data_IF_469242804646
#
_entry.id   IF_469242804646
#
_cell.length_a   1.000
_cell.length_b   1.000
_cell.length_c   1.000
_cell.angle_alpha   90.00
_cell.angle_beta   90.00
_cell.angle_gamma   90.00
#
_symmetry.space_group_name_H-M   'P 1'
#
loop_
_entity.id
_entity.type
_entity.pdbx_description
1 polymer ?
#
# COMPACT_ATOMS: atom_id res chain seq x y z
N UNK A 1 29.39 -21.22 12.48
CA UNK A 1 28.10 -20.62 12.92
C UNK A 1 27.64 -20.87 11.74
N UNK A 2 25.62 -21.03 11.79
CA UNK A 2 24.86 -21.34 10.69
C UNK A 2 24.79 -20.04 9.68
N UNK A 3 24.99 -19.92 8.50
CA UNK A 3 24.99 -18.72 7.59
C UNK A 3 23.31 -18.58 7.71
N UNK A 4 23.48 -16.97 8.19
CA UNK A 4 22.56 -16.30 8.71
C UNK A 4 21.96 -15.61 7.18
N UNK A 5 20.92 -16.08 6.27
CA UNK A 5 20.31 -15.56 5.19
C UNK A 5 20.10 -14.06 5.53
N UNK A 6 19.97 -13.34 4.60
CA UNK A 6 19.62 -11.76 4.00
C UNK A 6 18.24 -12.24 3.70
N UNK A 7 17.07 -11.28 4.15
CA UNK A 7 15.68 -11.74 3.95
C UNK A 7 15.16 -9.98 3.62
N UNK A 8 14.85 -10.21 2.23
CA UNK A 8 13.74 -9.52 2.06
C UNK A 8 12.35 -9.75 1.56
N UNK A 9 11.36 -9.20 1.71
CA UNK A 9 9.64 -9.23 1.75
C UNK A 9 9.67 -8.09 0.59
N UNK A 10 8.79 -8.78 -0.15
CA UNK A 10 8.97 -7.17 -0.89
C UNK A 10 6.67 -7.82 -1.25
N UNK A 11 5.84 -6.34 -1.25
CA UNK A 11 4.58 -6.58 -1.27
C UNK A 11 4.00 -5.22 -2.40
N UNK A 12 3.45 -5.94 -3.00
CA UNK A 12 2.45 -5.06 -3.85
C UNK A 12 1.06 -4.73 -3.35
N UNK A 13 -0.12 -3.88 -3.21
CA UNK A 13 -1.06 -3.30 -2.26
C UNK A 13 -1.94 -3.56 -3.38
N UNK A 14 -3.10 -4.86 -2.81
CA UNK A 14 -4.13 -4.75 -3.70
C UNK A 14 -3.96 -5.71 -5.36
N UNK A 15 -2.34 -6.06 -5.38
CA UNK A 15 -2.21 -6.52 -7.13
C UNK A 15 -3.23 -8.15 -6.76
N UNK A 16 -3.86 -7.91 -8.41
CA UNK A 16 -4.31 -9.30 -7.95
C UNK A 16 -3.18 -10.52 -8.62
N UNK A 17 -3.43 -11.58 -8.07
CA UNK A 17 -2.72 -12.61 -8.19
C UNK A 17 -2.33 -12.94 -9.45
N UNK A 18 -3.02 -12.98 -10.62
CA UNK A 18 -3.24 -13.91 -12.11
C UNK A 18 -2.75 -12.10 -13.15
N UNK A 19 -2.46 -10.86 -12.44
CA UNK A 19 -1.53 -10.18 -13.11
C UNK A 19 -0.21 -9.82 -13.11
N UNK A 20 0.28 -11.37 -13.69
CA UNK A 20 2.09 -11.15 -13.73
C UNK A 20 2.16 -11.78 -15.22
N UNK A 21 3.45 -11.33 -15.74
CA UNK A 21 3.36 -12.29 -17.19
C UNK A 21 3.50 -13.40 -17.40
N UNK A 22 3.95 -14.37 -15.97
CA UNK A 22 4.11 -15.65 -15.76
C UNK A 22 2.73 -16.39 -15.76
N UNK A 23 1.60 -15.25 -15.52
CA UNK A 23 0.04 -16.00 -15.00
C UNK A 23 -0.71 -16.10 -16.76
N UNK A 24 0.02 -15.82 -17.90
CA UNK A 24 -0.26 -15.84 -19.31
C UNK A 24 -1.31 -14.65 -19.61
N UNK A 25 -1.29 -13.61 -18.76
CA UNK A 25 -1.93 -12.57 -18.97
C UNK A 25 -1.37 -11.35 -19.98
N UNK A 26 -1.55 -10.60 -20.51
CA UNK A 26 -0.69 -9.37 -21.30
C UNK A 26 0.09 -8.55 -20.80
N UNK A 27 0.28 -8.76 -19.68
CA UNK A 27 0.65 -8.03 -18.21
C UNK A 27 2.35 -7.92 -18.51
N UNK A 28 3.02 -6.87 -18.65
CA UNK A 28 4.50 -7.20 -18.59
C UNK A 28 5.56 -6.44 -17.61
N UNK A 29 5.61 -7.90 -17.00
CA UNK A 29 6.56 -7.68 -15.33
C UNK A 29 7.32 -8.46 -15.34
N UNK A 30 8.46 -8.35 -16.45
CA UNK A 30 9.47 -9.11 -16.97
C UNK A 30 10.91 -9.48 -15.28
N UNK A 31 11.04 -8.32 -14.67
CA UNK A 31 11.87 -8.68 -13.33
C UNK A 31 11.02 -9.86 -12.86
N UNK A 32 9.75 -9.27 -12.16
CA UNK A 32 8.84 -10.55 -11.42
C UNK A 32 8.74 -12.07 -11.97
N UNK A 33 8.61 -12.04 -13.79
CA UNK A 33 8.73 -13.44 -14.49
C UNK A 33 10.24 -14.19 -14.31
N UNK A 34 11.20 -13.01 -14.28
CA UNK A 34 12.52 -13.62 -13.96
C UNK A 34 12.66 -14.34 -12.34
N UNK A 35 12.23 -13.33 -11.59
CA UNK A 35 12.44 -14.04 -10.07
C UNK A 35 11.54 -14.96 -10.17
N UNK A 36 10.35 -15.16 -10.83
CA UNK A 36 9.68 -16.72 -10.40
C UNK A 36 10.11 -17.98 -11.36
N UNK A 37 10.94 -17.47 -12.37
CA UNK A 37 11.74 -18.18 -13.11
C UNK A 37 13.00 -19.39 -12.51
N UNK A 38 13.19 -18.10 -11.66
CA UNK A 38 14.56 -18.40 -10.75
C UNK A 38 14.46 -18.99 -9.75
N UNK A 39 13.16 -18.60 -8.86
CA UNK A 39 12.59 -19.39 -7.28
C UNK A 39 11.69 -20.37 -7.45
N UNK A 40 11.05 -20.23 -6.18
CA UNK A 40 9.64 -21.22 -6.21
C UNK A 40 8.23 -20.26 -6.16
N UNK A 41 7.54 -20.61 -6.90
CA UNK A 41 6.30 -19.84 -7.05
C UNK A 41 5.33 -20.62 -6.16
N UNK A 42 4.81 -20.01 -5.47
CA UNK A 42 3.02 -20.77 -5.05
C UNK A 42 1.89 -19.94 -5.42
N UNK A 43 1.19 -21.17 -5.96
CA UNK A 43 -0.01 -20.44 -6.92
C UNK A 43 -1.17 -20.73 -5.50
N UNK A 44 -1.32 -21.28 -4.42
CA UNK A 44 -1.90 -21.27 -3.52
C UNK A 44 -1.69 -21.09 -2.36
N UNK A 45 -1.30 -19.37 -2.77
CA UNK A 45 -0.96 -18.63 -1.19
C UNK A 45 -2.36 -17.50 -1.17
N UNK A 46 -2.82 -17.60 0.18
CA UNK A 46 -4.49 -17.07 0.34
C UNK A 46 -3.54 -16.07 1.51
N UNK A 47 -4.50 -14.99 1.24
CA UNK A 47 -4.33 -14.34 2.35
C UNK A 47 -5.43 -14.70 3.08
N UNK A 48 -5.46 -13.95 4.56
CA UNK A 48 -5.99 -14.51 5.76
C UNK A 48 -7.23 -13.09 5.52
N UNK A 49 -6.89 -12.11 5.07
CA UNK A 49 -7.93 -11.13 5.12
C UNK A 49 -8.14 -10.15 3.38
N UNK A 50 -8.85 -9.37 2.77
CA UNK A 50 -8.97 -8.86 2.09
C UNK A 50 -8.79 -7.16 1.88
N UNK A 51 -8.67 -7.13 3.36
CA UNK A 51 -8.83 -5.52 3.81
C UNK A 51 -7.17 -5.41 4.15
N UNK A 52 -6.68 -4.69 3.56
CA UNK A 52 -5.31 -4.08 3.95
C UNK A 52 -4.22 -4.49 5.32
N UNK A 53 -5.32 -3.69 6.54
CA UNK A 53 -4.74 -3.48 7.75
C UNK A 53 -4.70 -4.87 8.61
N UNK A 54 -5.83 -5.97 8.35
CA UNK A 54 -5.71 -7.02 8.91
C UNK A 54 -4.78 -8.10 7.86
N UNK A 55 -4.18 -7.49 6.58
CA UNK A 55 -3.77 -8.76 6.22
C UNK A 55 -2.10 -8.50 6.88
N UNK A 56 -1.72 -7.23 7.09
CA UNK A 56 -0.11 -6.45 6.81
C UNK A 56 -0.22 -7.43 8.64
N UNK A 57 -1.29 -7.01 9.92
CA UNK A 57 -1.08 -7.47 10.56
C UNK A 57 -0.62 -8.75 10.78
N UNK A 58 -1.70 -9.53 9.80
CA UNK A 58 -1.19 -10.92 9.71
C UNK A 58 0.49 -11.04 9.32
N UNK A 59 0.49 -10.91 8.33
CA UNK A 59 1.90 -10.65 8.27
C UNK A 59 2.85 -10.42 8.98
N UNK A 60 2.71 -9.68 9.52
CA UNK A 60 4.19 -8.89 10.64
C UNK A 60 3.74 -9.98 11.26
N UNK A 61 2.41 -10.65 12.47
CA UNK A 61 2.21 -10.98 13.76
C UNK A 61 2.83 -12.41 13.60
N UNK A 62 1.89 -13.59 12.00
CA UNK A 62 2.40 -14.71 11.88
C UNK A 62 0.75 -15.25 12.37
N UNK A 63 -0.14 -14.48 13.01
CA UNK A 63 -1.37 -14.88 13.50
C UNK A 63 -2.56 -14.57 12.49
N UNK A 64 -3.63 -15.15 13.10
CA UNK A 64 -4.93 -14.79 12.20
C UNK A 64 -5.93 -13.57 12.64
N UNK A 65 -6.26 -12.77 11.58
CA UNK A 65 -7.09 -11.71 12.47
C UNK A 65 -7.78 -11.87 13.49
N UNK A 66 -8.69 -12.88 13.77
CA UNK A 66 -9.20 -13.29 14.97
C UNK A 66 -8.25 -13.51 16.44
N UNK A 67 -6.93 -13.81 16.32
CA UNK A 67 -6.44 -13.34 17.32
C UNK A 67 -5.37 -12.25 17.89
N UNK A 68 -5.15 -11.70 16.27
CA UNK A 68 -4.48 -10.51 16.63
C UNK A 68 -5.54 -9.45 16.83
N UNK A 69 -6.75 -9.14 16.92
CA UNK A 69 -7.57 -8.69 16.96
C UNK A 69 -7.76 -7.41 15.76
N UNK A 70 -7.27 -7.14 14.78
CA UNK A 70 -7.18 -6.31 13.81
C UNK A 70 -7.92 -7.11 12.70
N UNK A 71 -9.29 -6.93 13.02
CA UNK A 71 -10.49 -7.42 11.96
C UNK A 71 -11.31 -6.45 10.84
N UNK A 72 -10.52 -5.09 10.72
CA UNK A 72 -11.34 -4.12 9.75
C UNK A 72 -9.60 -2.95 9.48
N UNK A 73 -10.33 -2.39 8.39
CA UNK A 73 -8.85 -1.19 8.88
C UNK A 73 -9.76 -0.24 9.38
N UNK A 74 -8.64 0.78 10.36
CA UNK A 74 -9.22 1.36 11.38
C UNK A 74 -9.20 0.72 12.76
N UNK A 75 -8.91 -0.78 12.75
CA UNK A 75 -8.22 -0.84 14.40
C UNK A 75 -6.93 -0.97 14.02
N UNK A 76 -6.25 -0.24 15.05
CA UNK A 76 -4.65 -0.32 15.02
C UNK A 76 -4.13 -1.65 15.61
N UNK A 77 -3.54 -2.32 14.91
CA UNK A 77 -2.69 -3.40 15.59
C UNK A 77 -1.93 -3.14 16.70
N UNK A 78 -2.03 -3.77 17.94
CA UNK A 78 -1.13 -3.54 19.46
C UNK A 78 0.10 -3.40 19.24
N UNK A 79 0.70 -2.69 19.39
CA UNK A 79 2.17 -2.26 19.38
C UNK A 79 2.83 -3.51 20.04
N UNK A 80 2.86 -4.10 21.37
CA UNK A 80 3.44 -4.92 21.83
C UNK A 80 3.65 -6.75 20.54
N UNK A 81 2.27 -6.56 20.10
CA UNK A 81 2.00 -7.32 19.57
C UNK A 81 2.52 -7.38 17.79
N UNK A 82 3.02 -6.14 17.72
CA UNK A 82 4.13 -5.72 16.75
C UNK A 82 5.30 -6.23 16.89
N UNK A 83 6.15 -5.80 17.63
CA UNK A 83 7.45 -5.87 18.52
C UNK A 83 7.45 -7.32 18.64
N UNK A 84 6.32 -8.00 19.03
CA UNK A 84 6.64 -9.91 19.02
C UNK A 84 7.01 -10.43 17.63
N UNK A 85 5.90 -9.75 16.63
CA UNK A 85 6.40 -9.95 15.14
C UNK A 85 7.72 -10.35 14.69
N UNK A 86 7.77 -10.60 12.94
CA UNK A 86 9.15 -11.15 12.88
C UNK A 86 10.15 -10.07 12.83
N UNK A 87 9.20 -8.95 12.59
CA UNK A 87 10.71 -8.18 12.84
C UNK A 87 11.41 -8.10 14.06
N UNK A 88 10.59 -7.81 14.91
CA UNK A 88 10.81 -7.67 16.55
C UNK A 88 11.99 -8.86 16.81
N UNK A 89 11.73 -10.17 16.03
CA UNK A 89 12.35 -11.43 16.63
C UNK A 89 13.46 -11.60 15.60
N UNK A 90 13.63 -10.92 14.71
CA UNK A 90 14.56 -11.27 13.88
C UNK A 90 15.60 -10.09 14.61
N UNK A 91 14.92 -8.72 14.90
CA UNK A 91 15.81 -7.83 15.61
C UNK A 91 16.71 -8.53 16.57
N UNK A 92 15.78 -9.07 17.85
CA UNK A 92 16.40 -9.36 18.54
C UNK A 92 17.93 -10.54 19.04
N UNK A 93 17.39 -11.31 17.19
CA UNK A 93 18.55 -12.04 17.01
C UNK A 93 19.60 -11.74 16.29
N UNK A 94 19.59 -10.34 16.37
CA UNK A 94 21.01 -9.68 15.60
C UNK A 94 20.59 -9.60 13.96
N UNK A 95 19.26 -8.99 13.76
CA UNK A 95 19.43 -8.63 12.35
C UNK A 95 19.09 -6.89 12.23
N UNK A 96 19.63 -6.19 11.38
CA UNK A 96 19.41 -5.00 10.89
C UNK A 96 17.91 -5.40 9.91
N UNK A 97 16.66 -4.75 10.95
CA UNK A 97 15.51 -4.43 10.41
C UNK A 97 15.21 -3.16 9.86
N UNK A 98 14.00 -3.49 8.50
CA UNK A 98 14.26 -2.10 8.13
C UNK A 98 12.50 -2.32 7.24
N UNK A 99 11.82 -1.54 7.32
CA UNK A 99 10.72 -1.16 6.63
C UNK A 99 10.16 0.02 5.83
N UNK A 100 10.16 -0.33 4.58
CA UNK A 100 10.14 0.82 3.57
C UNK A 100 9.03 1.10 2.73
N UNK A 101 8.20 2.30 2.79
CA UNK A 101 6.20 2.09 2.38
C UNK A 101 5.72 2.02 3.23
N UNK A 102 4.77 1.46 2.60
CA UNK A 102 3.50 1.32 2.98
C UNK A 102 3.31 0.36 4.66
N UNK A 103 3.51 0.49 5.88
CA UNK A 103 3.22 -0.28 6.74
C UNK A 103 1.66 -0.45 7.06
N UNK A 104 1.18 0.37 7.02
CA UNK A 104 -0.63 0.09 7.74
C UNK A 104 -0.86 -0.70 8.31
N UNK A 105 -0.46 -0.69 10.15
CA UNK A 105 -0.39 -1.22 11.46
C UNK A 105 -1.56 -0.25 12.02
N UNK A 106 -1.45 0.83 11.49
CA UNK A 106 -2.31 1.53 11.89
C UNK A 106 -2.77 2.55 11.10
N UNK A 107 -3.53 3.43 11.03
CA UNK A 107 -4.43 4.06 10.24
C UNK A 107 -4.47 6.19 10.45
N UNK A 108 -3.99 6.87 9.44
CA UNK A 108 -4.45 8.36 9.19
C UNK A 108 -5.43 8.67 9.88
N UNK A 109 -6.70 7.79 9.85
CA UNK A 109 -7.82 8.38 10.65
C UNK A 109 -8.25 6.97 11.47
N UNK A 110 -8.35 6.36 12.24
CA UNK A 110 -8.62 5.51 13.27
C UNK A 110 -9.59 5.83 14.27
N UNK A 111 -10.42 4.85 14.48
CA UNK A 111 -11.45 4.99 15.50
C UNK A 111 -11.11 5.73 17.11
N UNK A 112 -9.75 5.59 16.99
CA UNK A 112 -9.12 5.65 18.09
C UNK A 112 -8.23 6.71 17.91
N UNK A 113 -7.94 7.67 18.13
CA UNK A 113 -6.39 8.45 17.66
C UNK A 113 -5.31 7.56 18.51
N UNK A 114 -4.05 7.18 17.97
CA UNK A 114 -3.20 6.73 19.02
C UNK A 114 -1.96 7.65 18.14
N UNK A 115 -1.11 7.38 18.85
CA UNK A 115 0.34 8.34 18.82
C UNK A 115 1.59 7.37 17.97
N UNK A 116 0.95 6.46 17.36
CA UNK A 116 1.27 6.02 16.16
C UNK A 116 1.98 7.05 15.15
N UNK A 117 3.07 6.72 14.51
CA UNK A 117 3.78 7.63 13.26
C UNK A 117 2.82 7.47 11.87
N UNK A 118 1.74 6.44 11.64
CA UNK A 118 0.51 6.61 10.93
C UNK A 118 -0.48 6.81 11.05
N UNK A 119 -0.82 7.33 12.44
CA UNK A 119 -1.91 8.07 13.06
C UNK A 119 -1.82 9.71 12.58
N UNK A 120 -2.77 10.31 11.97
CA UNK A 120 -2.94 11.75 11.35
C UNK A 120 -1.92 12.39 12.70
N UNK A 121 -3.08 12.77 14.02
CA UNK A 121 -2.70 13.41 15.10
C UNK A 121 -1.05 13.13 15.65
N UNK A 122 -0.74 11.69 15.68
CA UNK A 122 0.26 10.77 15.99
C UNK A 122 1.50 11.64 15.16
N UNK A 123 1.26 11.21 14.02
CA UNK A 123 2.75 11.64 12.85
C UNK A 123 3.19 12.95 13.42
N UNK A 124 2.34 14.16 13.55
CA UNK A 124 2.85 15.43 13.69
C UNK A 124 3.87 15.50 15.00
N UNK A 125 3.87 14.39 15.98
CA UNK A 125 4.83 14.78 17.30
C UNK A 125 6.24 13.44 16.87
N UNK A 126 5.97 13.41 15.91
CA UNK A 126 7.54 12.72 15.47
C UNK A 126 8.57 13.69 14.98
N UNK A 127 9.94 13.81 14.78
CA UNK A 127 10.78 14.67 14.60
C UNK A 127 11.06 14.44 13.24
N UNK A 128 11.52 15.32 12.18
CA UNK A 128 11.79 15.47 10.93
C UNK A 128 12.48 14.15 10.55
N UNK A 129 13.73 14.30 11.33
CA UNK A 129 14.85 12.70 11.36
C UNK A 129 14.30 11.52 11.79
N UNK A 130 13.34 11.65 12.24
CA UNK A 130 12.80 10.52 13.02
C UNK A 130 12.89 8.90 11.51
N UNK A 131 13.31 8.25 12.09
CA UNK A 131 13.29 6.69 11.20
C UNK A 131 13.09 5.20 11.97
N UNK A 132 12.36 5.47 13.13
CA UNK A 132 12.62 4.49 13.79
C UNK A 132 12.96 4.69 15.30
N UNK A 133 12.48 3.13 16.13
CA UNK A 133 12.09 2.10 16.03
C UNK A 133 10.54 2.20 15.53
N UNK A 134 9.96 1.12 15.15
CA UNK A 134 8.15 0.79 15.11
C UNK A 134 7.98 -0.12 14.41
N UNK A 135 6.91 -1.18 15.17
CA UNK A 135 6.58 -2.54 15.22
C UNK A 135 7.55 -3.38 15.05
N UNK A 136 9.03 -3.38 15.80
CA UNK A 136 9.96 -4.22 15.78
C UNK A 136 10.97 -4.33 14.49
N UNK A 137 10.77 -3.04 13.81
CA UNK A 137 11.84 -2.56 12.45
C UNK A 137 12.61 -1.50 13.34
N UNK A 138 13.81 -1.75 13.34
CA UNK A 138 14.95 -0.53 13.93
C UNK A 138 14.79 0.47 13.21
N UNK A 139 14.22 0.47 11.53
CA UNK A 139 14.66 1.74 10.90
C UNK A 139 13.20 1.42 10.03
N UNK A 140 12.89 2.79 9.39
CA UNK A 140 11.69 2.76 8.94
C UNK A 140 11.70 4.02 8.03
N UNK A 141 10.73 4.01 6.87
CA UNK A 141 10.70 4.81 5.99
C UNK A 141 9.22 4.77 5.70
N UNK A 142 8.23 5.57 5.69
CA UNK A 142 7.07 5.63 5.61
C UNK A 142 6.14 5.74 5.18
N UNK A 143 5.22 5.69 4.10
CA UNK A 143 4.29 6.19 3.13
C UNK A 143 2.82 6.28 4.41
N UNK A 144 2.43 6.74 4.63
CA UNK A 144 1.28 7.28 5.21
C UNK A 144 -0.37 7.61 4.72
N UNK A 145 0.01 8.14 3.96
CA UNK A 145 -1.24 8.37 3.02
C UNK A 145 -1.32 7.45 1.58
N UNK A 146 -0.41 7.19 1.22
CA UNK A 146 -0.70 6.19 0.08
C UNK A 146 -0.57 7.23 -1.66
N UNK A 147 -1.48 7.14 -2.18
CA UNK A 147 -2.10 7.58 -3.23
C UNK A 147 -3.25 8.73 -2.26
N UNK A 148 -2.92 9.85 -2.73
CA UNK A 148 -3.38 11.36 -2.67
C UNK A 148 -4.88 11.53 -3.72
N UNK A 149 -5.62 11.71 -2.79
CA UNK A 149 -7.04 12.23 -4.06
C UNK A 149 -6.79 13.19 -5.00
N UNK A 150 -7.24 13.31 -6.05
CA UNK A 150 -7.72 14.51 -6.85
C UNK A 150 -8.77 15.60 -6.32
N UNK A 151 -9.55 15.22 -5.29
CA UNK A 151 -9.90 16.06 -4.76
C UNK A 151 -9.51 16.65 -3.46
N UNK A 152 -7.76 16.85 -3.18
CA UNK A 152 -7.15 17.18 -2.27
C UNK A 152 -6.89 18.72 -3.01
N UNK A 153 -7.64 19.72 -2.96
CA UNK A 153 -6.88 20.96 -3.47
C UNK A 153 -6.55 21.69 -2.92
N UNK A 154 -6.23 21.07 -1.32
CA UNK A 154 -5.34 22.22 -0.25
C UNK A 154 -3.70 21.61 -0.18
N UNK A 155 -2.69 21.87 -0.07
CA UNK A 155 -1.40 21.09 0.29
C UNK A 155 -1.61 20.96 1.45
N UNK A 156 -0.85 19.72 1.43
CA UNK A 156 -0.92 18.72 2.68
C UNK A 156 0.31 19.75 3.62
N UNK A 157 -0.35 20.22 5.03
CA UNK A 157 0.54 20.20 5.75
C UNK A 157 1.45 18.85 5.98
N UNK A 158 2.44 19.23 6.58
CA UNK A 158 3.37 17.95 6.64
C UNK A 158 2.68 16.93 7.89
N UNK A 159 1.55 16.25 7.42
CA UNK A 159 0.95 15.21 7.88
C UNK A 159 1.31 14.21 6.95
N UNK A 160 2.02 13.01 7.81
CA UNK A 160 2.73 12.12 7.41
C UNK A 160 4.03 11.67 7.67
N UNK A 161 4.73 11.45 7.34
CA UNK A 161 6.21 10.45 7.32
C UNK A 161 7.17 10.77 6.42
N UNK A 162 8.21 10.17 6.36
CA UNK A 162 9.24 10.46 5.30
C UNK A 162 8.91 10.56 3.53
N UNK A 163 8.11 9.76 3.46
CA UNK A 163 7.33 10.71 1.99
C UNK A 163 6.86 11.69 1.54
N UNK A 164 5.67 11.91 2.69
CA UNK A 164 4.69 13.11 2.74
C UNK A 164 5.79 14.10 3.00
N UNK A 165 6.52 14.20 3.81
CA UNK A 165 8.19 14.88 3.64
C UNK A 165 8.65 15.77 2.62
N UNK A 166 9.32 14.22 2.06
CA UNK A 166 9.84 14.48 0.49
C UNK A 166 9.37 14.84 -0.13
N UNK A 167 7.79 14.83 -0.54
CA UNK A 167 6.65 15.01 -1.32
C UNK A 167 6.65 16.34 -0.87
N UNK A 168 6.37 17.06 0.32
CA UNK A 168 6.35 18.70 0.23
C UNK A 168 7.57 19.58 0.59
N UNK A 169 8.65 18.95 0.56
CA UNK A 169 10.37 19.50 0.07
C UNK A 169 9.69 19.72 -1.18
N UNK A 170 9.72 19.04 -2.34
CA UNK A 170 9.37 19.16 -3.73
C UNK A 170 8.69 20.29 -4.12
N UNK A 171 7.65 20.30 -3.49
CA UNK A 171 6.71 21.05 -3.24
C UNK A 171 7.21 23.05 -3.24
N UNK A 172 8.12 22.93 -2.33
CA UNK A 172 8.60 24.32 -2.11
C UNK A 172 9.41 24.64 -3.24
N UNK A 173 10.19 23.82 -4.08
CA UNK A 173 10.65 24.25 -5.27
C UNK A 173 9.99 24.08 -6.87
N UNK A 174 8.60 24.19 -6.79
CA UNK A 174 7.68 25.35 -6.87
C UNK A 174 6.98 23.74 -8.33
N UNK A 175 6.27 22.97 -7.64
CA UNK A 175 5.32 22.74 -8.42
C UNK A 175 4.86 21.25 -8.32
N UNK A 176 5.38 20.32 -7.66
CA UNK A 176 5.15 18.69 -7.16
C UNK A 176 4.07 18.37 -7.21
N UNK A 177 3.48 19.42 -6.58
CA UNK A 177 1.56 19.15 -6.32
C UNK A 177 0.90 19.87 -7.22
N UNK A 178 1.13 20.19 -8.30
CA UNK A 178 -0.15 21.12 -9.01
C UNK A 178 0.11 19.42 -10.34
N UNK A 179 1.33 19.28 -10.38
CA UNK A 179 2.08 18.33 -11.04
C UNK A 179 1.55 17.09 -10.33
N UNK A 180 1.25 17.19 -9.89
CA UNK A 180 0.23 14.79 -9.07
C UNK A 180 -1.00 15.45 -8.91
N UNK A 181 -1.26 16.48 -8.86
CA UNK A 181 -2.95 16.56 -9.59
C UNK A 181 -2.91 16.87 -10.75
N UNK A 182 -2.41 16.79 -11.05
CA UNK A 182 -2.67 17.36 -13.31
C UNK A 182 -2.78 16.29 -13.78
N UNK A 183 -4.09 16.02 -14.48
CA UNK A 183 -4.06 14.55 -15.65
C UNK A 183 -3.57 15.33 -16.54
N UNK A 184 -2.68 14.65 -17.61
CA UNK A 184 -2.34 14.47 -18.51
C UNK A 184 -3.22 13.89 -19.65
N UNK A 185 -3.56 14.84 -20.68
CA UNK A 185 -4.48 14.85 -21.57
C UNK A 185 -4.16 13.57 -22.13
N UNK A 186 -4.85 12.30 -22.97
CA UNK A 186 -6.00 12.79 -22.81
C UNK A 186 -7.18 12.32 -21.79
N UNK A 187 -7.34 12.73 -20.79
CA UNK A 187 -8.56 12.43 -19.88
C UNK A 187 -8.87 11.15 -19.52
N UNK A 188 -9.04 10.29 -18.71
CA UNK A 188 -9.73 8.91 -18.74
C UNK A 188 -11.29 9.49 -18.26
N UNK A 189 -11.87 10.68 -17.81
CA UNK A 189 -13.08 10.46 -17.36
C UNK A 189 -13.06 9.50 -16.17
N UNK A 190 -12.28 9.00 -15.59
CA UNK A 190 -12.91 8.20 -14.06
C UNK A 190 -12.05 8.99 -12.89
N UNK A 191 -12.98 9.40 -12.08
CA UNK A 191 -13.01 9.66 -10.50
C UNK A 191 -11.12 9.50 -10.03
N UNK A 192 -11.38 7.69 -10.07
CA UNK A 192 -10.30 7.18 -9.11
C UNK A 192 -9.09 6.81 -10.04
N UNK A 193 -8.52 7.31 -11.67
CA UNK A 193 -7.73 6.87 -12.76
C UNK A 193 -7.74 7.79 -13.42
N UNK A 194 -5.98 8.09 -13.50
CA UNK A 194 -5.56 9.39 -14.49
C UNK A 194 -3.69 9.55 -15.10
N UNK A 195 -3.73 9.73 -16.18
CA UNK A 195 -2.22 9.92 -16.06
C UNK A 195 -1.43 11.20 -15.48
N UNK A 196 -0.86 10.90 -14.99
CA UNK A 196 -0.57 11.40 -13.81
C UNK A 196 0.70 12.57 -14.02
N UNK A 197 0.69 13.63 -13.46
CA UNK A 197 1.24 14.92 -14.27
C UNK A 197 2.97 14.34 -13.40
N UNK A 198 3.26 14.14 -12.25
CA UNK A 198 4.21 13.65 -11.08
C UNK A 198 5.16 13.11 -11.89
N UNK A 199 6.13 13.42 -12.04
CA UNK A 199 7.79 13.11 -12.55
C UNK A 199 7.81 11.66 -12.05
N UNK A 200 8.19 10.62 -12.60
CA UNK A 200 8.48 9.39 -12.19
C UNK A 200 9.56 9.17 -11.13
N UNK A 201 10.69 10.04 -10.98
CA UNK A 201 11.54 10.35 -9.86
C UNK A 201 11.25 10.67 -8.81
N UNK A 202 9.28 11.05 -8.40
CA UNK A 202 9.01 11.83 -7.37
C UNK A 202 7.67 10.38 -7.02
N UNK A 203 7.77 9.93 -7.57
CA UNK A 203 6.75 8.72 -7.31
C UNK A 203 6.97 7.89 -6.52
N UNK A 204 5.86 7.37 -5.29
CA UNK A 204 5.95 6.58 -4.62
C UNK A 204 6.87 5.03 -5.02
N UNK A 205 6.60 4.83 -5.67
CA UNK A 205 7.19 3.27 -6.06
C UNK A 205 8.84 3.49 -6.21
N UNK A 206 9.35 4.67 -7.05
CA UNK A 206 10.56 5.11 -7.03
C UNK A 206 11.37 5.42 -5.59
N UNK A 207 10.38 5.96 -4.83
CA UNK A 207 10.79 6.70 -3.79
C UNK A 207 11.50 5.43 -3.38
N UNK A 208 10.50 4.25 -2.69
CA UNK A 208 9.94 3.32 -1.77
C UNK A 208 11.97 2.47 -2.61
N UNK A 209 11.63 2.35 -3.86
CA UNK A 209 13.15 1.53 -4.76
C UNK A 209 14.44 2.16 -3.88
N UNK A 210 15.09 3.43 -4.42
CA UNK A 210 15.47 4.36 -3.89
C UNK A 210 16.38 4.48 -2.71
N UNK A 211 14.99 4.81 -1.55
CA UNK A 211 15.24 4.53 -0.55
C UNK A 211 15.80 3.38 0.60
N UNK A 212 15.06 2.03 -0.13
CA UNK A 212 15.12 0.61 0.08
C UNK A 212 17.11 0.30 0.13
N UNK A 213 17.54 1.12 -1.52
CA UNK A 213 18.14 1.14 -1.85
C UNK A 213 19.57 1.55 -1.19
N UNK A 214 19.41 2.69 -0.94
CA UNK A 214 20.11 3.67 0.28
C UNK A 214 20.80 2.45 1.32
N UNK A 215 19.55 2.23 2.19
CA UNK A 215 19.94 1.88 3.08
C UNK A 215 20.61 0.60 3.03
N UNK A 216 20.17 -0.35 1.66
CA UNK A 216 21.03 -1.44 2.26
C UNK A 216 22.46 -0.77 1.69
N UNK A 217 22.88 -0.12 1.05
CA UNK A 217 24.44 0.01 0.87
C UNK A 217 24.89 0.74 2.08
N UNK A 218 24.43 1.43 2.71
CA UNK A 218 24.63 2.27 3.78
C UNK A 218 25.07 1.25 5.10
N UNK A 219 24.45 -0.05 4.97
CA UNK A 219 24.53 -0.58 5.83
C UNK A 219 25.38 -1.59 6.39
N UNK A 220 26.02 -2.15 7.30
CA UNK A 220 27.31 -2.79 7.79
C UNK A 220 27.68 -4.09 6.90
N UNK A 221 28.36 -4.09 5.89
CA UNK A 221 28.62 -5.82 5.29
C UNK A 221 28.13 -6.85 6.01
N UNK A 222 28.38 -7.21 7.31
CA UNK A 222 28.73 -8.47 7.76
C UNK A 222 27.65 -8.79 9.26
N UNK A 223 26.35 -7.34 8.88
CA UNK A 223 25.71 -8.04 9.95
C UNK A 223 24.23 -8.63 8.88
N UNK A 224 23.65 -9.62 9.44
CA UNK A 224 22.19 -10.62 8.32
C UNK A 224 21.37 -8.99 8.46
N UNK A 225 20.63 -8.76 7.55
CA UNK A 225 19.58 -8.05 7.61
C UNK A 225 17.76 -8.67 7.11
N UNK A 226 16.92 -8.08 7.23
CA UNK A 226 15.71 -8.38 6.84
C UNK A 226 14.64 -7.22 7.05
N UNK A 227 14.38 -6.89 5.63
CA UNK A 227 13.61 -5.62 5.11
C UNK A 227 12.31 -6.18 4.69
N UNK A 228 11.62 -4.88 4.97
CA UNK A 228 9.95 -4.96 4.37
C UNK A 228 9.84 -4.19 3.12
N UNK A 229 10.05 -4.25 2.02
CA UNK A 229 9.85 -3.41 1.08
C UNK A 229 8.28 -3.46 0.55
N UNK A 230 7.89 -2.59 0.79
CA UNK A 230 6.17 -2.34 0.78
C UNK A 230 5.72 -1.54 -0.14
N UNK A 231 5.15 -1.65 -1.49
CA UNK A 231 4.73 -1.04 -2.45
C UNK A 231 3.22 -0.42 -2.57
N UNK A 232 2.80 0.69 -2.41
CA UNK A 232 1.44 1.08 -1.86
C UNK A 232 0.59 0.94 -3.38
N UNK A 233 1.36 0.68 -4.54
CA UNK A 233 1.13 -0.11 -6.27
C UNK A 233 0.73 -1.67 -6.19
N UNK A 234 -0.51 -1.62 -6.61
CA UNK A 234 -1.45 -0.77 -7.63
C UNK A 234 -2.48 -0.63 -6.66
N UNK A 235 -2.32 -0.18 -5.74
CA UNK A 235 -4.00 0.33 -4.59
C UNK A 235 -4.58 1.38 -5.72
N UNK A 236 -5.49 1.90 -5.49
CA UNK A 236 -6.04 2.85 -5.75
C UNK A 236 -5.97 3.92 -4.93
N UNK A 237 -5.84 5.24 -5.58
CA UNK A 237 -6.31 6.24 -7.17
C UNK A 237 -5.06 5.32 -8.03
N UNK A 238 -5.36 5.04 -8.79
CA UNK A 238 -4.39 4.57 -10.15
C UNK A 238 -3.74 5.91 -10.89
N UNK A 239 -3.06 6.62 -10.15
CA UNK A 239 -2.36 7.47 -10.91
C UNK A 239 -0.56 7.63 -11.60
N UNK A 240 -0.58 6.45 -11.84
CA UNK A 240 0.35 5.69 -12.59
C UNK A 240 1.46 7.14 -13.43
N UNK A 241 2.53 7.39 -13.16
CA UNK A 241 3.04 8.37 -13.74
C UNK A 241 3.14 7.93 -15.65
N UNK A 242 3.62 8.98 -16.41
CA UNK A 242 4.09 8.37 -17.94
C UNK A 242 5.81 8.16 -17.74
N UNK A 243 6.06 7.68 -18.38
CA UNK A 243 5.37 6.49 -19.60
C UNK A 243 4.77 5.19 -19.25
N UNK A 244 4.62 5.04 -18.13
CA UNK A 244 4.34 4.03 -17.30
C UNK A 244 2.62 3.71 -17.47
N UNK A 245 2.00 4.52 -17.22
CA UNK A 245 -0.01 4.81 -17.18
C UNK A 245 -0.19 4.71 -18.61
N UNK A 246 0.71 4.66 -19.57
CA UNK A 246 0.44 4.40 -21.16
C UNK A 246 0.87 2.68 -21.72
N UNK A 247 1.33 2.40 -21.07
CA UNK A 247 1.89 0.74 -21.14
C UNK A 247 1.17 -0.22 -21.70
N UNK A 248 -0.15 0.07 -21.31
CA UNK A 248 -0.90 -0.94 -21.60
C UNK A 248 -2.10 0.05 -21.95
N UNK A 249 -3.02 0.06 -23.75
CA UNK A 249 -3.88 0.35 -23.92
C UNK A 249 -5.32 -0.84 -23.17
N UNK A 250 -6.19 0.63 -23.38
CA UNK A 250 -7.33 -0.40 -22.38
C UNK A 250 -7.73 -1.36 -23.47
N UNK A 251 -7.96 -1.38 -24.58
CA UNK A 251 -8.33 -2.07 -25.60
C UNK A 251 -7.43 -3.38 -25.51
N UNK A 252 -6.55 -3.68 -25.00
CA UNK A 252 -5.71 -4.57 -25.08
C UNK A 252 -5.34 -5.62 -23.89
N UNK A 253 -6.53 -4.75 -23.21
CA UNK A 253 -6.85 -5.69 -21.51
C UNK A 253 -7.93 -6.69 -22.08
N UNK A 254 -7.59 -7.70 -21.51
CA UNK A 254 -8.71 -9.04 -21.57
C UNK A 254 -9.58 -8.94 -20.21
N UNK A 255 -10.84 -8.78 -20.80
CA UNK A 255 -11.68 -8.33 -19.69
C UNK A 255 -12.05 -10.10 -18.94
N UNK A 256 -12.47 -10.38 -17.60
CA UNK A 256 -12.92 -11.28 -16.95
C UNK A 256 -14.21 -11.46 -17.39
N UNK A 257 -14.22 -12.91 -17.95
CA UNK A 257 -15.68 -12.86 -17.82
C UNK A 257 -17.11 -12.66 -17.35
N UNK A 258 -17.75 -11.99 -18.00
CA UNK A 258 -19.09 -11.21 -17.28
C UNK A 258 -20.23 -12.56 -17.64
N UNK A 259 -20.75 -13.12 -15.99
CA UNK A 259 -21.75 -13.79 -16.76
C UNK A 259 -22.98 -13.41 -16.19
N UNK A 260 -24.18 -12.45 -16.68
CA UNK A 260 -25.26 -11.41 -15.98
C UNK A 260 -25.75 -12.68 -14.82
N UNK A 261 -26.27 -13.99 -15.27
CA UNK A 261 -26.66 -14.90 -14.15
C UNK A 261 -25.90 -14.97 -12.93
N UNK A 262 -24.85 -14.53 -12.51
CA UNK A 262 -23.85 -14.41 -11.66
C UNK A 262 -24.07 -13.71 -10.12
N UNK A 263 -24.98 -12.65 -10.96
CA UNK A 263 -25.48 -11.14 -10.65
C UNK A 263 -27.01 -11.54 -9.67
N UNK A 264 -27.45 -12.51 -10.68
CA UNK A 264 -29.06 -12.98 -10.10
C UNK A 264 -28.83 -13.61 -8.84
N UNK A 265 -27.93 -14.02 -8.58
CA UNK A 265 -27.81 -14.74 -7.41
C UNK A 265 -27.35 -14.38 -5.95
N UNK A 266 -26.91 -13.49 -6.26
CA UNK A 266 -25.87 -11.92 -5.34
C UNK A 266 -26.83 -10.67 -4.38
N UNK A 267 -26.54 -10.82 -3.52
CA UNK A 267 -27.03 -10.17 -2.60
C UNK A 267 -27.20 -8.42 -3.33
N UNK A 268 -28.64 -7.76 -3.43
CA UNK A 268 -29.12 -6.46 -3.69
C UNK A 268 -28.02 -5.70 -3.66
N UNK A 269 -27.28 -5.17 -2.92
CA UNK A 269 -26.13 -4.54 -2.70
C UNK A 269 -25.06 -4.62 -4.08
N UNK A 270 -25.13 -5.60 -4.32
CA UNK A 270 -24.15 -5.96 -5.32
C UNK A 270 -24.53 -5.54 -6.32
N UNK A 271 -25.82 -6.05 -6.54
CA UNK A 271 -26.25 -6.14 -7.91
C UNK A 271 -26.58 -4.41 -8.36
N UNK A 272 -26.79 -3.78 -7.24
CA UNK A 272 -26.91 -2.14 -7.58
C UNK A 272 -25.70 -1.83 -7.47
N UNK A 273 -24.22 -2.40 -6.89
CA UNK A 273 -23.04 -1.45 -7.50
C UNK A 273 -22.66 -1.68 -9.01
N UNK A 274 -23.19 -3.06 -9.36
CA UNK A 274 -22.91 -3.18 -11.13
C UNK A 274 -23.67 -2.64 -11.94
N UNK A 275 -24.67 -1.63 -11.48
CA UNK A 275 -25.73 -1.07 -11.99
C UNK A 275 -26.96 -1.96 -12.75
N UNK A 276 -26.59 -3.09 -12.30
CA UNK A 276 -27.80 -4.31 -12.44
C UNK A 276 -29.22 -4.04 -12.31
N UNK A 277 -29.23 -3.53 -11.30
CA UNK A 277 -31.05 -2.38 -10.79
C UNK A 277 -30.42 -1.41 -10.48
N UNK A 278 -31.21 -0.48 -10.90
CA UNK A 278 -31.39 0.94 -10.21
C UNK A 278 -31.11 1.41 -8.72
N UNK A 279 -30.43 2.46 -8.23
CA UNK A 279 -30.63 2.19 -6.96
C UNK A 279 -31.92 3.07 -6.86
N UNK A 280 -32.60 2.32 -6.24
CA UNK A 280 -33.85 2.58 -5.43
C UNK A 280 -33.69 3.01 -4.05
N UNK A 281 -34.01 4.23 -3.65
CA UNK A 281 -33.52 4.58 -2.48
C UNK A 281 -34.80 4.24 -1.56
N UNK A 282 -34.74 2.77 -0.39
CA UNK A 282 -35.51 2.61 -0.04
C UNK A 282 -35.71 3.73 1.40
N UNK A 283 -36.65 4.52 1.94
CA UNK A 283 -36.42 5.07 3.12
C UNK A 283 -36.37 4.19 4.16
N UNK A 284 -36.54 2.93 4.23
CA UNK A 284 -36.91 1.88 5.54
C UNK A 284 -35.25 1.56 5.60
N UNK A 285 -34.61 1.73 4.83
CA UNK A 285 -33.11 0.84 4.97
C UNK A 285 -32.44 2.35 5.46
N UNK A 286 -32.35 2.64 6.56
CA UNK A 286 -31.13 3.68 6.94
C UNK A 286 -29.74 2.68 6.68
N UNK A 287 -29.26 3.22 5.87
CA UNK A 287 -27.64 2.71 5.53
C UNK A 287 -27.21 3.29 6.95
N UNK A 288 -26.19 1.81 7.58
CA UNK A 288 -25.36 2.10 8.63
C UNK A 288 -24.44 3.16 8.37
N UNK A 289 -24.58 4.62 8.54
CA UNK A 289 -23.67 5.61 8.69
C UNK A 289 -22.42 4.99 8.64
N UNK A 290 -21.56 4.48 7.67
CA UNK A 290 -19.69 4.93 7.56
C UNK A 290 -19.03 5.59 8.98
N UNK A 291 -18.91 4.90 9.99
CA UNK A 291 -18.08 5.93 11.42
C UNK A 291 -17.48 7.08 10.68
N UNK A 292 -17.36 7.05 9.69
CA UNK A 292 -15.99 8.00 9.38
C UNK A 292 -16.59 9.22 8.00
N UNK A 293 -17.74 9.48 8.28
CA UNK A 293 -18.19 10.28 7.52
C UNK A 293 -18.99 11.43 8.30
N UNK A 294 -18.25 11.45 9.67
CA UNK A 294 -18.51 12.90 10.07
C UNK A 294 -17.19 13.59 10.19
#
# INVERSE_FOLDING_TARGET
>A
MADRPNIILITSDQHRGDCFGFEGRAVKTPHLDLMAKGGTRFSNCITPSVFCQPARASILTGQLPSTHGVADNGINLDPAAGEAGFAGTLARAGYDTGVFGKAHFSTRATYQPTDTPECKTGSQSYPDDWNGPYMGFSHVELIVHGHLSKARANPIPPEGQQYERYLASRLADGGAYDMWATELPPSTGAAQTWHSGLPVKWHSSTWIGDRTIDWLRGRKKDTPFCTWVSFADPHHAFDCPEPWSRRHAPEAVDLPQHRPMDHARRPRWVRTAVGAEPIVADPAIREPGWPGQR
#
